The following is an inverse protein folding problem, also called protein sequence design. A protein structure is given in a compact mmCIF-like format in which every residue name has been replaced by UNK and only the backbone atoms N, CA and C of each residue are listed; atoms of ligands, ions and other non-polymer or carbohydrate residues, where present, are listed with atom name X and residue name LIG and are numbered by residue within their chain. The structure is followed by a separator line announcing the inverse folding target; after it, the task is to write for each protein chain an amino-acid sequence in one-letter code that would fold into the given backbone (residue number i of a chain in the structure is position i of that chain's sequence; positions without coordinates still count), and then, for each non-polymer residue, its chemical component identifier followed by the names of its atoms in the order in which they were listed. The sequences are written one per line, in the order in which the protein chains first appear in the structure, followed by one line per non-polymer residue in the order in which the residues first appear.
data_IF_350726056352
#
_entry.id   IF_350726056352
#
_cell.length_a   1.000
_cell.length_b   1.000
_cell.length_c   1.000
_cell.angle_alpha   90.00
_cell.angle_beta   90.00
_cell.angle_gamma   90.00
#
_symmetry.space_group_name_H-M   'P 1'
#
loop_
_entity.id
_entity.type
_entity.pdbx_description
1 polymer ?
#
# COMPACT_ATOMS: atom_id res chain seq x y z
N UNK A 1 26.14 -3.86 0.18
CA UNK A 1 25.19 -3.36 0.83
C UNK A 1 24.46 -2.24 0.61
N UNK A 2 23.36 -2.45 0.03
CA UNK A 2 22.89 -1.50 -0.54
C UNK A 2 22.03 -0.36 0.44
N UNK A 3 22.40 0.64 1.00
CA UNK A 3 21.67 1.62 1.69
C UNK A 3 20.27 1.93 0.79
N UNK A 4 18.99 1.55 0.88
CA UNK A 4 17.59 2.18 0.50
C UNK A 4 17.52 3.57 0.84
N UNK A 5 17.66 4.42 0.03
CA UNK A 5 17.32 5.77 0.54
C UNK A 5 15.88 6.04 1.05
N UNK A 6 15.73 6.26 2.32
CA UNK A 6 15.11 6.43 2.96
C UNK A 6 14.12 7.65 2.63
N UNK A 7 12.80 7.18 1.59
CA UNK A 7 12.39 8.08 1.09
C UNK A 7 11.38 9.01 2.07
N UNK A 8 11.63 10.29 2.03
CA UNK A 8 11.04 11.34 3.13
C UNK A 8 9.57 10.75 3.34
N UNK A 9 9.37 10.81 4.55
CA UNK A 9 7.92 10.16 4.83
C UNK A 9 6.94 11.14 4.16
N UNK A 10 6.15 11.16 3.14
CA UNK A 10 4.85 11.55 2.72
C UNK A 10 4.07 12.07 3.78
N UNK A 11 3.64 13.56 4.05
CA UNK A 11 3.40 14.43 5.34
C UNK A 11 2.42 14.81 4.73
N UNK A 12 1.08 14.83 4.48
CA UNK A 12 -0.29 16.00 3.90
C UNK A 12 -0.70 16.32 5.41
N UNK A 13 -0.84 17.59 5.16
CA UNK A 13 -1.41 18.64 6.12
C UNK A 13 -3.21 17.86 6.52
N UNK A 14 -3.83 17.59 7.85
CA UNK A 14 -4.87 17.15 7.93
C UNK A 14 -5.55 18.07 7.30
N UNK A 15 -7.13 18.13 7.51
CA UNK A 15 -8.30 18.86 7.57
C UNK A 15 -8.49 19.17 9.01
N UNK A 16 -8.32 20.27 10.09
CA UNK A 16 -8.68 20.64 10.96
C UNK A 16 -10.07 19.91 11.62
N UNK A 17 -9.91 19.18 12.19
CA UNK A 17 -11.15 17.80 13.27
C UNK A 17 -11.84 18.53 14.22
N UNK A 18 -11.84 20.38 14.79
CA UNK A 18 -12.56 21.01 15.68
C UNK A 18 -14.03 20.60 15.30
N UNK A 19 -14.83 20.56 16.27
CA UNK A 19 -16.36 20.27 15.88
C UNK A 19 -16.45 18.91 15.07
N UNK A 20 -15.77 17.99 15.18
CA UNK A 20 -15.89 17.14 14.45
C UNK A 20 -16.21 15.70 15.61
N UNK A 21 -17.50 14.83 15.33
CA UNK A 21 -17.52 13.88 16.17
C UNK A 21 -17.98 12.04 15.21
N UNK A 22 -16.77 11.57 15.88
CA UNK A 22 -17.33 10.29 15.63
C UNK A 22 -18.15 9.10 16.64
N UNK A 23 -18.78 8.17 15.90
CA UNK A 23 -19.21 6.81 16.41
C UNK A 23 -19.50 5.72 15.36
N UNK A 24 -19.26 4.79 16.36
CA UNK A 24 -18.70 3.32 15.73
C UNK A 24 -19.82 2.90 15.82
N UNK A 25 -20.03 1.50 15.26
CA UNK A 25 -21.11 0.35 15.44
C UNK A 25 -20.54 -0.21 16.69
N UNK A 26 -19.23 -0.69 17.34
CA UNK A 26 -18.76 -0.96 18.58
C UNK A 26 -17.96 -0.67 18.83
N UNK A 27 -17.49 -0.98 20.04
CA UNK A 27 -15.87 -0.19 20.45
C UNK A 27 -16.02 -1.21 22.46
N UNK A 28 -14.34 -1.23 22.07
CA UNK A 28 -14.36 -1.78 23.59
C UNK A 28 -14.35 -0.83 24.44
N UNK A 29 -14.87 -1.22 26.13
CA UNK A 29 -15.01 -0.60 27.00
C UNK A 29 -13.86 0.52 27.38
N UNK A 30 -13.81 1.58 26.97
CA UNK A 30 -12.79 2.56 27.63
C UNK A 30 -13.08 4.07 27.51
N UNK A 31 -13.27 5.00 28.36
CA UNK A 31 -13.41 6.34 28.43
C UNK A 31 -12.65 6.79 26.61
N UNK A 32 -12.98 7.69 26.14
CA UNK A 32 -12.59 8.62 25.69
C UNK A 32 -10.66 8.98 25.46
N UNK A 33 -9.66 8.45 25.14
CA UNK A 33 -8.75 8.90 25.34
C UNK A 33 -7.82 7.40 26.24
N UNK A 34 -8.72 6.62 26.42
CA UNK A 34 -8.35 5.27 26.72
C UNK A 34 -7.47 4.52 25.33
N UNK A 35 -6.48 3.13 25.63
CA UNK A 35 -5.51 3.07 24.61
C UNK A 35 -6.42 2.05 24.28
N UNK A 36 -7.20 1.45 24.60
CA UNK A 36 -9.06 0.97 23.55
C UNK A 36 -10.11 1.38 24.03
N UNK A 37 -10.72 2.49 22.90
CA UNK A 37 -11.99 3.15 23.33
C UNK A 37 -12.73 3.45 21.90
N UNK A 38 -13.29 4.60 21.98
CA UNK A 38 -14.65 4.77 21.49
C UNK A 38 -13.76 5.58 20.07
N UNK A 39 -14.40 5.37 18.76
CA UNK A 39 -14.52 6.07 17.50
C UNK A 39 -13.94 7.61 17.84
N UNK A 40 -14.13 8.06 18.91
CA UNK A 40 -13.82 9.82 19.22
C UNK A 40 -11.77 9.52 18.95
N UNK A 41 -11.66 8.46 19.14
CA UNK A 41 -9.81 8.45 19.71
C UNK A 41 -9.64 8.04 18.22
N UNK A 42 -10.09 8.33 17.04
CA UNK A 42 -9.24 8.42 15.68
C UNK A 42 -9.25 9.68 15.50
N UNK A 43 -9.75 10.69 16.16
CA UNK A 43 -9.84 12.24 15.91
C UNK A 43 -8.51 13.13 16.94
N UNK A 44 -8.47 12.37 17.58
CA UNK A 44 -7.73 12.82 18.98
C UNK A 44 -6.32 13.29 18.80
N UNK A 45 -5.66 13.16 17.83
CA UNK A 45 -4.51 13.26 17.68
C UNK A 45 -3.19 12.70 18.56
N UNK A 46 -3.52 11.42 18.37
CA UNK A 46 -2.61 10.72 19.92
C UNK A 46 -2.64 9.12 19.21
N UNK A 47 -1.06 8.82 19.21
CA UNK A 47 -1.45 7.41 17.95
C UNK A 47 -1.40 6.15 19.60
N UNK A 48 -1.03 6.80 20.47
CA UNK A 48 -1.20 5.93 22.16
C UNK A 48 -2.72 5.66 22.37
N UNK A 49 -3.76 6.08 21.82
CA UNK A 49 -5.14 5.70 21.88
C UNK A 49 -5.33 4.86 20.51
N UNK A 50 -6.55 4.82 21.03
CA UNK A 50 -7.41 3.34 19.60
C UNK A 50 -8.66 3.42 19.24
N UNK A 51 -9.39 3.73 18.34
CA UNK A 51 -10.69 3.19 18.13
C UNK A 51 -10.28 1.30 18.26
N UNK A 52 -11.25 0.73 18.82
CA UNK A 52 -10.66 -0.80 18.62
C UNK A 52 -12.81 -1.31 19.03
N UNK A 53 -12.70 -2.12 18.03
CA UNK A 53 -14.37 -2.89 17.70
C UNK A 53 -14.64 -4.18 19.15
N UNK A 54 -15.60 -4.30 19.57
CA UNK A 54 -15.56 -4.57 20.58
C UNK A 54 -15.13 -6.17 20.44
N UNK A 55 -14.94 -6.46 21.82
CA UNK A 55 -14.11 -7.92 22.01
C UNK A 55 -13.99 -8.45 23.37
N UNK A 56 -14.83 -9.27 23.44
CA UNK A 56 -14.61 -9.75 25.39
C UNK A 56 -15.52 -9.64 26.33
N UNK A 57 -16.67 -9.32 26.09
CA UNK A 57 -17.95 -8.63 26.78
C UNK A 57 -17.63 -7.15 26.68
N UNK A 58 -17.31 -6.23 25.97
CA UNK A 58 -17.44 -5.36 25.30
C UNK A 58 -18.71 -4.32 26.16
N UNK A 59 -18.89 -2.98 25.93
CA UNK A 59 -19.40 -2.39 26.88
C UNK A 59 -20.61 -1.32 25.55
N UNK A 60 -20.41 -1.75 24.12
CA UNK A 60 -21.85 -0.48 23.61
C UNK A 60 -22.68 -1.77 23.21
N UNK A 61 -22.99 -2.92 23.94
CA UNK A 61 -24.08 -3.44 23.85
C UNK A 61 -23.95 -4.58 22.65
N UNK A 62 -23.12 -4.63 21.78
CA UNK A 62 -22.94 -4.85 20.33
C UNK A 62 -22.53 -6.20 20.54
N UNK A 63 -21.46 -6.76 21.75
CA UNK A 63 -21.15 -8.43 21.87
C UNK A 63 -20.10 -7.86 20.74
N UNK A 64 -19.43 -9.25 20.90
CA UNK A 64 -17.90 -9.32 19.19
C UNK A 64 -18.99 -9.66 18.55
N UNK A 65 -18.52 -9.11 17.32
CA UNK A 65 -19.25 -9.11 16.05
C UNK A 65 -18.16 -9.17 14.72
N UNK A 66 -18.92 -10.02 13.73
CA UNK A 66 -17.69 -10.44 12.54
C UNK A 66 -17.79 -8.71 11.79
N UNK A 67 -17.46 -8.97 10.53
CA UNK A 67 -17.50 -7.75 9.66
C UNK A 67 -18.59 -7.73 9.03
N UNK A 68 -19.09 -6.49 8.75
CA UNK A 68 -18.60 -4.93 8.69
C UNK A 68 -18.30 -4.42 10.00
N UNK A 69 -17.19 -3.58 10.22
CA UNK A 69 -17.39 -2.83 10.84
C UNK A 69 -17.41 -1.35 10.79
N UNK A 70 -18.28 -0.68 11.26
CA UNK A 70 -18.73 0.66 10.80
C UNK A 70 -18.18 1.91 11.86
N UNK A 71 -17.93 3.16 11.19
CA UNK A 71 -17.72 4.35 11.84
C UNK A 71 -18.27 5.60 11.12
N UNK A 72 -19.15 6.31 11.42
CA UNK A 72 -19.74 7.48 11.27
C UNK A 72 -18.89 8.57 11.74
N UNK A 73 -18.34 9.53 10.87
CA UNK A 73 -17.73 10.65 11.13
C UNK A 73 -18.38 11.72 10.57
N UNK A 74 -18.85 13.13 11.35
CA UNK A 74 -19.94 13.70 11.27
C UNK A 74 -18.91 15.24 11.24
N UNK A 75 -18.93 16.45 10.41
CA UNK A 75 -18.06 17.23 10.29
C UNK A 75 -18.83 18.40 11.26
N UNK A 76 -18.28 19.76 11.49
CA UNK A 76 -19.11 20.80 11.93
C UNK A 76 -19.94 21.29 10.70
N UNK A 77 -18.78 21.41 9.72
CA UNK A 77 -19.16 22.12 8.45
C UNK A 77 -18.91 21.42 7.12
N UNK A 78 -19.50 21.58 5.93
CA UNK A 78 -19.06 20.78 4.78
C UNK A 78 -17.91 20.86 4.53
N UNK A 79 -16.93 19.81 4.37
CA UNK A 79 -15.43 19.50 3.99
C UNK A 79 -15.47 18.75 2.49
N UNK A 80 -14.12 19.50 1.69
CA UNK A 80 -14.14 19.43 0.49
C UNK A 80 -12.49 18.78 0.70
N UNK A 81 -12.31 17.46 0.38
CA UNK A 81 -11.21 16.65 0.71
C UNK A 81 -10.80 15.49 -0.75
N UNK A 82 -9.49 15.43 -0.82
CA UNK A 82 -8.93 14.86 -2.46
C UNK A 82 -8.29 13.40 -1.74
N UNK A 83 -8.54 13.18 -0.45
CA UNK A 83 -7.72 11.77 0.22
C UNK A 83 -7.49 11.61 1.67
N UNK A 84 -7.67 10.58 2.45
CA UNK A 84 -7.83 10.34 3.90
C UNK A 84 -6.55 9.72 4.02
N UNK A 85 -6.19 9.37 5.41
CA UNK A 85 -5.25 8.54 5.90
C UNK A 85 -6.19 7.76 7.21
N UNK A 86 -5.13 6.55 7.46
CA UNK A 86 -5.56 5.66 8.27
C UNK A 86 -4.15 5.73 9.04
N UNK A 87 -4.01 5.62 10.58
CA UNK A 87 -3.27 5.60 10.78
C UNK A 87 -3.25 4.29 12.20
N UNK A 88 -2.79 2.77 11.34
CA UNK A 88 -3.12 1.49 12.21
C UNK A 88 -2.60 1.54 13.73
N UNK A 89 -2.56 1.05 14.25
CA UNK A 89 -2.00 0.17 15.63
C UNK A 89 -0.45 0.68 15.43
N UNK A 90 0.26 1.46 16.63
CA UNK A 90 1.60 1.38 15.92
C UNK A 90 2.19 0.51 16.53
N UNK A 91 2.21 -0.69 16.36
CA UNK A 91 2.39 -2.49 16.16
C UNK A 91 2.72 -3.25 15.01
N UNK A 92 3.10 -4.30 14.84
CA UNK A 92 3.14 -4.61 13.75
C UNK A 92 1.70 -4.59 12.25
N UNK A 93 1.94 -5.05 11.05
CA UNK A 93 0.71 -5.21 10.39
C UNK A 93 -0.02 -6.36 10.85
N UNK A 94 0.52 -7.53 11.62
CA UNK A 94 -0.58 -8.47 11.83
C UNK A 94 -0.88 -8.46 13.51
N UNK A 95 -0.96 -7.25 14.04
CA UNK A 95 -1.83 -6.52 15.20
C UNK A 95 -3.15 -6.94 15.12
N UNK A 96 -4.27 -7.29 16.07
CA UNK A 96 -5.55 -7.16 15.97
C UNK A 96 -5.90 -5.60 15.94
N UNK A 97 -6.62 -5.92 15.15
CA UNK A 97 -7.75 -4.55 14.45
C UNK A 97 -7.33 -3.99 13.57
N UNK A 98 -5.52 -4.48 13.02
CA UNK A 98 -5.56 -3.81 12.51
C UNK A 98 -6.50 -3.60 10.71
N UNK A 99 -7.12 -2.90 10.03
CA UNK A 99 -7.71 -3.29 9.17
C UNK A 99 -7.02 -3.12 7.65
N UNK A 100 -7.46 -4.04 7.00
CA UNK A 100 -7.13 -4.92 5.39
C UNK A 100 -8.22 -4.09 4.74
N UNK A 101 -9.25 -4.63 4.79
CA UNK A 101 -9.70 -4.35 3.49
C UNK A 101 -11.21 -3.01 4.42
N UNK A 102 -11.07 -1.91 3.19
CA UNK A 102 -11.80 -1.06 3.85
C UNK A 102 -12.90 -0.78 2.48
N UNK A 103 -13.98 0.24 3.02
CA UNK A 103 -14.66 1.38 2.50
C UNK A 103 -15.06 2.38 2.56
N UNK A 104 -15.27 3.55 1.93
CA UNK A 104 -15.53 5.51 2.43
C UNK A 104 -16.36 5.84 1.65
N UNK A 105 -17.75 5.77 2.79
CA UNK A 105 -18.60 6.55 1.75
C UNK A 105 -18.91 8.43 2.75
N UNK A 106 -19.67 8.97 1.61
CA UNK A 106 -19.65 10.30 2.24
C UNK A 106 -21.07 10.32 1.62
N UNK A 107 -21.71 11.92 2.43
CA UNK A 107 -23.08 12.29 2.21
C UNK A 107 -22.77 13.79 2.76
N UNK A 108 -23.90 14.30 2.15
CA UNK A 108 -24.17 16.27 2.31
C UNK A 108 -25.23 16.19 3.09
N UNK A 109 -26.09 15.17 3.76
CA UNK A 109 -27.09 15.45 4.47
C UNK A 109 -26.72 16.41 5.76
N UNK A 110 -27.37 17.25 6.37
CA UNK A 110 -27.18 17.41 7.31
C UNK A 110 -27.04 16.75 8.42
N UNK A 111 -28.47 16.04 8.71
CA UNK A 111 -28.34 15.32 9.82
C UNK A 111 -27.86 14.13 9.62
N UNK A 112 -27.04 13.66 11.27
CA UNK A 112 -26.07 12.83 11.23
C UNK A 112 -27.30 11.28 10.39
N UNK A 113 -26.39 10.33 9.40
CA UNK A 113 -27.21 9.12 8.84
C UNK A 113 -26.82 8.17 9.97
N UNK A 114 -27.88 7.28 10.04
CA UNK A 114 -27.33 5.73 10.73
C UNK A 114 -26.24 4.63 9.79
N UNK A 115 -25.89 4.28 10.34
CA UNK A 115 -24.66 3.25 9.58
C UNK A 115 -25.59 2.50 8.50
N UNK A 116 -26.85 2.00 8.51
CA UNK A 116 -27.35 1.70 7.00
C UNK A 116 -28.53 2.28 6.76
N UNK A 117 -28.04 3.29 6.94
CA UNK A 117 -28.74 4.27 5.62
C UNK A 117 -28.72 4.17 4.28
N UNK A 118 -29.69 4.10 3.41
CA UNK A 118 -29.84 4.02 2.02
C UNK A 118 -29.11 4.93 1.68
N UNK A 119 -28.93 6.28 1.91
CA UNK A 119 -28.61 7.76 1.22
C UNK A 119 -27.21 7.74 1.83
N UNK A 120 -26.25 6.54 2.27
CA UNK A 120 -25.09 6.81 1.57
C UNK A 120 -24.39 6.49 0.80
N UNK A 121 -25.48 5.82 -0.45
CA UNK A 121 -25.15 5.14 -2.03
C UNK A 121 -23.51 4.12 -1.66
N UNK A 122 -23.28 5.07 -3.32
CA UNK A 122 -21.95 4.16 -3.66
C UNK A 122 -20.85 4.45 -2.51
N UNK A 123 -19.77 3.89 -2.46
CA UNK A 123 -18.77 4.33 -1.88
C UNK A 123 -17.95 5.11 -2.72
N UNK A 124 -17.36 5.95 -2.12
CA UNK A 124 -16.83 6.60 -3.00
C UNK A 124 -14.85 6.68 -2.67
N UNK A 125 -14.49 5.38 -2.12
CA UNK A 125 -13.41 4.82 -1.81
C UNK A 125 -13.38 3.41 -1.97
N UNK A 126 -13.05 2.34 -2.13
CA UNK A 126 -13.07 1.23 -1.63
C UNK A 126 -11.56 0.39 -1.69
N UNK A 127 -11.09 -0.59 -1.29
CA UNK A 127 -10.03 -1.32 -1.36
C UNK A 127 -9.62 -2.07 -0.14
N UNK A 128 -7.73 -2.30 -0.39
CA UNK A 128 -7.30 -2.77 0.98
C UNK A 128 -6.00 -2.34 1.36
N UNK A 129 -6.19 -1.78 2.45
CA UNK A 129 -4.62 -0.85 2.79
C UNK A 129 -3.06 -1.68 2.85
N UNK A 130 -2.05 -1.13 2.32
CA UNK A 130 -1.59 -2.15 2.05
C UNK A 130 -0.39 -1.51 3.24
N UNK A 131 0.38 -2.15 3.77
CA UNK A 131 1.05 -2.47 4.80
C UNK A 131 2.92 -2.27 4.15
N UNK A 132 3.48 -1.05 3.38
CA UNK A 132 4.25 -1.27 3.10
C UNK A 132 5.60 -0.46 4.32
N UNK A 133 5.24 -0.53 5.90
CA UNK A 133 6.27 0.27 6.74
C UNK A 133 6.08 1.73 6.89
N UNK A 134 5.02 2.73 5.96
CA UNK A 134 4.66 3.82 5.68
C UNK A 134 3.72 3.70 7.07
N UNK A 135 3.38 4.95 7.99
CA UNK A 135 2.27 5.54 8.49
C UNK A 135 2.32 6.98 8.65
N UNK A 136 1.33 7.45 8.65
CA UNK A 136 0.07 6.80 8.28
C UNK A 136 -0.30 6.29 6.98
N UNK A 137 -0.90 5.19 6.54
CA UNK A 137 -1.64 5.15 5.37
C UNK A 137 -2.61 6.04 4.40
N UNK A 138 -1.80 6.35 3.59
CA UNK A 138 -2.53 7.58 2.86
C UNK A 138 -3.42 6.74 1.80
N UNK A 139 -4.98 7.36 1.59
CA UNK A 139 -5.86 6.76 -0.36
C UNK A 139 -5.76 8.14 -0.76
N UNK A 140 -5.43 8.55 -1.97
CA UNK A 140 -6.21 9.42 -3.08
C UNK A 140 -7.43 8.88 -3.60
N UNK A 141 -8.13 9.79 -3.11
CA UNK A 141 -9.93 9.53 -4.33
C UNK A 141 -9.59 9.46 -5.66
N UNK A 142 -10.79 9.27 -6.25
CA UNK A 142 -10.87 9.33 -7.71
C UNK A 142 -10.91 10.91 -8.05
N UNK A 143 -12.11 11.14 -7.36
CA UNK A 143 -12.55 12.64 -7.63
C UNK A 143 -12.64 13.38 -6.10
N UNK A 144 -12.34 14.56 -6.50
CA UNK A 144 -12.53 15.18 -5.53
C UNK A 144 -13.84 15.53 -4.67
N UNK A 145 -14.12 15.42 -3.36
CA UNK A 145 -15.16 14.68 -2.95
C UNK A 145 -15.53 16.31 -1.83
N UNK A 146 -16.78 16.33 -2.06
CA UNK A 146 -17.12 17.56 -0.90
C UNK A 146 -18.29 16.81 0.08
N UNK A 147 -19.12 16.78 1.53
CA UNK A 147 -19.24 16.40 2.43
C UNK A 147 -19.45 17.05 3.66
N UNK A 148 -20.81 16.37 4.74
CA UNK A 148 -20.57 17.25 5.33
C UNK A 148 -20.95 15.84 6.89
N UNK A 149 -20.36 14.24 6.00
CA UNK A 149 -20.01 13.18 6.60
C UNK A 149 -19.26 12.49 6.04
N UNK A 150 -19.22 11.38 6.57
CA UNK A 150 -18.56 10.27 5.92
C UNK A 150 -19.01 9.10 6.75
N UNK A 151 -18.85 7.76 6.24
CA UNK A 151 -18.88 6.52 7.08
C UNK A 151 -17.59 5.73 6.56
N UNK A 152 -16.56 5.20 7.24
CA UNK A 152 -15.91 4.43 7.36
C UNK A 152 -16.08 3.18 7.65
N UNK A 153 -16.46 1.91 6.33
CA UNK A 153 -16.61 0.67 7.01
C UNK A 153 -15.13 -0.40 6.59
N UNK A 154 -14.89 -0.87 7.90
CA UNK A 154 -13.82 -1.99 7.91
C UNK A 154 -14.70 -3.39 7.32
N UNK A 155 -13.76 -3.87 6.14
CA UNK A 155 -14.41 -5.40 5.92
C UNK A 155 -13.62 -6.92 6.16
N UNK A 156 -11.96 -6.44 6.62
CA UNK A 156 -11.55 -7.40 6.91
C UNK A 156 -10.19 -6.84 7.70
N UNK A 157 -9.27 -8.19 8.21
CA UNK A 157 -8.08 -7.42 8.69
C UNK A 157 -7.12 -8.16 8.76
N UNK A 158 -5.79 -7.81 8.41
CA UNK A 158 -4.41 -8.70 7.66
C UNK A 158 -4.16 -10.11 8.87
N UNK A 159 -4.62 -9.82 10.07
CA UNK A 159 -4.28 -11.21 10.85
C UNK A 159 -5.33 -12.26 10.52
N UNK A 160 -7.01 -11.97 9.94
CA UNK A 160 -7.73 -12.56 9.78
C UNK A 160 -8.49 -12.87 10.64
N UNK A 161 -8.27 -11.89 12.25
CA UNK A 161 -9.33 -11.94 13.00
C UNK A 161 -10.48 -11.04 12.65
N UNK A 162 -11.25 -11.14 13.64
CA UNK A 162 -12.57 -10.35 13.18
C UNK A 162 -12.89 -9.18 13.51
N UNK A 163 -11.62 -8.43 14.38
CA UNK A 163 -11.32 -7.07 14.64
C UNK A 163 -11.14 -6.04 14.22
N UNK A 164 -11.66 -4.67 14.27
CA UNK A 164 -11.15 -3.66 13.35
C UNK A 164 -10.84 -2.35 14.61
N UNK A 165 -10.17 -1.76 13.90
CA UNK A 165 -9.88 -0.54 15.32
C UNK A 165 -8.41 0.33 14.88
N UNK A 166 -7.93 1.51 14.87
CA UNK A 166 -6.82 2.27 14.17
C UNK A 166 -6.68 3.45 15.52
N UNK A 167 -5.63 3.86 15.38
CA UNK A 167 -5.29 5.34 15.79
C UNK A 167 -5.82 6.74 15.34
N UNK A 168 -5.62 6.72 14.35
CA UNK A 168 -6.16 8.24 13.52
C UNK A 168 -6.87 7.92 12.49
N UNK A 169 -8.01 8.81 11.74
CA UNK A 169 -8.30 8.97 10.52
C UNK A 169 -8.35 10.47 10.39
N UNK A 170 -8.01 10.52 9.08
CA UNK A 170 -7.39 11.84 8.88
C UNK A 170 -8.17 12.20 7.13
N UNK A 171 -9.15 13.39 7.39
CA UNK A 171 -9.02 13.55 5.59
C UNK A 171 -7.91 15.09 4.91
N UNK A 172 -7.80 14.67 3.82
CA UNK A 172 -6.82 15.78 3.11
C UNK A 172 -7.23 16.75 1.74
N UNK A 173 -6.74 17.81 2.36
CA UNK A 173 -7.33 18.95 0.52
C UNK A 173 -6.74 18.27 -0.30
N UNK A 174 -5.74 17.91 -0.20
CA UNK A 174 -4.61 17.60 -1.59
C UNK A 174 -4.41 15.92 -1.46
N UNK A 175 -4.24 15.85 -2.70
CA UNK A 175 -3.68 14.08 -2.83
C UNK A 175 -2.28 13.66 -2.49
N UNK A 176 -1.76 12.83 -2.03
CA UNK A 176 -0.44 12.59 -2.06
C UNK A 176 -0.24 12.56 -3.33
N UNK A 177 1.16 13.03 -3.82
CA UNK A 177 1.55 13.04 -5.14
C UNK A 177 1.95 11.62 -5.22
N UNK A 178 1.29 10.83 -6.32
CA UNK A 178 1.83 9.15 -7.25
C UNK A 178 3.05 10.05 -7.63
N UNK A 179 4.09 9.75 -6.58
CA UNK A 179 5.16 9.09 -7.62
C UNK A 179 4.91 8.07 -8.43
N UNK A 180 4.66 8.39 -9.53
CA UNK A 180 4.46 7.53 -10.51
C UNK A 180 5.36 5.94 -9.74
N UNK A 181 5.07 5.08 -10.13
CA UNK A 181 5.95 4.09 -9.89
C UNK A 181 7.27 3.98 -10.94
N UNK A 182 8.02 4.95 -10.63
CA UNK A 182 9.08 5.16 -12.16
C UNK A 182 9.89 3.67 -12.34
N UNK A 183 9.66 3.07 -11.53
CA UNK A 183 10.39 1.94 -11.87
C UNK A 183 9.88 1.78 -13.27
N UNK A 184 10.85 1.20 -14.20
CA UNK A 184 10.74 1.20 -15.34
C UNK A 184 9.83 -0.18 -15.93
N UNK A 185 10.24 -1.49 -15.06
CA UNK A 185 8.87 -2.70 -15.04
C UNK A 185 9.57 -3.69 -13.48
N UNK A 186 8.58 -4.38 -13.95
CA UNK A 186 8.57 -5.45 -12.43
C UNK A 186 8.94 -6.92 -13.43
N UNK A 187 10.10 -7.96 -13.30
CA UNK A 187 10.06 -9.36 -13.63
C UNK A 187 8.29 -9.30 -13.98
N UNK A 188 7.65 -9.76 -13.14
CA UNK A 188 6.49 -9.85 -14.11
C UNK A 188 5.76 -9.95 -15.06
N UNK A 189 6.22 -8.17 -15.23
CA UNK A 189 5.89 -7.62 -16.63
C UNK A 189 6.55 -8.39 -18.17
N UNK A 190 7.57 -8.84 -18.01
CA UNK A 190 8.54 -9.50 -18.73
C UNK A 190 7.82 -10.68 -18.97
N UNK A 191 8.12 -10.56 -20.28
CA UNK A 191 7.37 -11.86 -21.00
C UNK A 191 8.69 -12.67 -22.47
N UNK A 192 8.83 -13.53 -21.90
CA UNK A 192 10.04 -14.25 -22.75
C UNK A 192 9.51 -14.36 -24.27
N UNK A 193 10.36 -13.57 -25.23
CA UNK A 193 10.13 -14.17 -26.22
C UNK A 193 9.57 -15.61 -26.99
N UNK A 194 9.01 -15.67 -28.22
CA UNK A 194 8.73 -16.49 -28.53
C UNK A 194 9.58 -17.31 -29.64
N UNK A 195 9.98 -18.55 -29.43
CA UNK A 195 10.11 -19.26 -29.98
C UNK A 195 11.42 -20.21 -29.74
N UNK A 196 12.99 -20.86 -30.51
CA UNK A 196 13.14 -21.78 -30.00
C UNK A 196 14.67 -20.85 -29.14
N UNK A 197 14.82 -19.75 -29.75
CA UNK A 197 16.10 -18.94 -29.08
C UNK A 197 15.63 -18.04 -27.87
N UNK A 198 14.20 -18.20 -27.65
CA UNK A 198 14.34 -17.48 -26.29
C UNK A 198 15.33 -17.73 -25.10
N UNK A 199 15.15 -19.07 -24.82
CA UNK A 199 16.00 -19.66 -23.79
C UNK A 199 17.72 -20.10 -24.75
N UNK A 200 18.96 -19.65 -24.87
CA UNK A 200 19.67 -20.21 -25.47
C UNK A 200 20.89 -20.66 -24.39
N UNK A 201 21.38 -21.93 -24.77
CA UNK A 201 22.69 -22.71 -24.12
C UNK A 201 23.97 -22.27 -24.26
N UNK A 202 24.56 -21.97 -24.22
CA UNK A 202 26.06 -22.07 -24.82
C UNK A 202 26.82 -22.43 -23.43
N UNK A 203 28.48 -22.74 -24.55
CA UNK A 203 29.55 -22.99 -23.63
C UNK A 203 30.01 -22.02 -23.35
N UNK A 204 30.78 -21.80 -22.00
CA UNK A 204 31.51 -20.19 -21.89
C UNK A 204 32.84 -20.51 -21.10
N UNK A 205 33.76 -19.60 -21.11
CA UNK A 205 34.84 -19.73 -20.40
C UNK A 205 35.24 -18.10 -19.73
N UNK A 206 35.57 -18.25 -18.55
CA UNK A 206 35.89 -17.44 -18.00
C UNK A 206 37.85 -17.28 -17.51
N UNK A 207 38.44 -16.43 -16.78
CA UNK A 207 39.46 -16.19 -16.17
C UNK A 207 38.91 -15.97 -15.06
N UNK A 208 39.07 -16.53 -14.10
CA UNK A 208 38.51 -16.18 -12.64
C UNK A 208 39.84 -16.52 -11.64
N UNK A 209 40.04 -15.65 -10.62
CA UNK A 209 41.56 -15.76 -9.82
C UNK A 209 42.63 -16.12 -10.26
N UNK A 210 43.19 -16.28 -11.85
CA UNK A 210 44.17 -16.58 -12.40
C UNK A 210 44.00 -17.52 -13.45
N UNK A 211 42.92 -18.45 -12.75
CA UNK A 211 42.46 -19.34 -13.48
C UNK A 211 41.38 -19.72 -15.06
N UNK A 212 41.54 -20.69 -15.88
CA UNK A 212 40.54 -20.56 -16.64
C UNK A 212 39.92 -21.68 -16.42
N UNK A 213 38.87 -20.90 -16.74
CA UNK A 213 37.11 -21.76 -16.23
C UNK A 213 36.66 -21.88 -16.95
N UNK A 214 36.09 -23.07 -17.39
CA UNK A 214 34.44 -23.43 -18.36
C UNK A 214 33.89 -23.96 -17.69
N UNK A 215 32.59 -23.23 -18.61
CA UNK A 215 31.09 -23.45 -18.12
C UNK A 215 29.86 -23.41 -18.97
N UNK A 216 28.71 -23.23 -18.44
CA UNK A 216 27.60 -22.55 -18.88
C UNK A 216 27.09 -21.72 -18.88
N UNK A 217 26.86 -21.31 -20.06
CA UNK A 217 25.83 -19.70 -20.00
C UNK A 217 24.31 -19.98 -20.50
N UNK A 218 23.44 -19.76 -19.92
CA UNK A 218 22.11 -19.81 -19.99
C UNK A 218 21.63 -18.36 -20.38
N UNK A 219 20.99 -17.70 -20.87
CA UNK A 219 20.18 -16.38 -21.64
C UNK A 219 18.92 -16.87 -21.56
N UNK A 220 18.22 -15.72 -21.10
CA UNK A 220 16.50 -15.75 -21.33
C UNK A 220 16.31 -14.66 -21.86
N UNK A 221 15.52 -14.32 -23.48
CA UNK A 221 15.70 -13.34 -23.95
C UNK A 221 14.49 -12.98 -23.80
N UNK A 222 13.31 -11.88 -23.25
CA UNK A 222 12.25 -11.29 -23.35
C UNK A 222 11.67 -9.85 -24.45
N UNK A 223 10.60 -10.35 -24.39
CA UNK A 223 9.92 -9.22 -25.29
C UNK A 223 10.36 -7.79 -24.87
N UNK A 224 10.73 -6.61 -25.91
CA UNK A 224 11.16 -5.45 -25.90
C UNK A 224 10.34 -4.92 -25.16
N UNK A 225 10.95 -4.29 -23.93
CA UNK A 225 9.60 -3.29 -23.43
C UNK A 225 9.83 -2.16 -23.73
N UNK A 226 8.70 -0.78 -23.78
CA UNK A 226 8.89 -0.05 -23.66
C UNK A 226 8.06 1.07 -22.32
N UNK A 227 9.16 1.86 -22.29
CA UNK A 227 9.24 2.71 -21.02
C UNK A 227 9.49 3.99 -21.32
N UNK A 228 8.21 5.13 -21.01
CA UNK A 228 8.42 6.61 -21.77
C UNK A 228 8.88 6.50 -22.67
N UNK A 229 8.49 6.21 -24.05
CA UNK A 229 9.57 6.18 -24.89
C UNK A 229 10.43 5.64 -25.70
N UNK A 230 11.46 4.87 -24.68
CA UNK A 230 12.39 4.00 -25.04
C UNK A 230 12.15 2.50 -25.06
N UNK A 231 12.59 2.11 -25.78
CA UNK A 231 12.62 0.78 -25.58
C UNK A 231 13.78 0.16 -25.00
N UNK A 232 13.56 -0.96 -24.25
CA UNK A 232 14.57 -2.05 -23.69
C UNK A 232 14.45 -2.90 -24.37
N UNK A 233 15.85 -3.64 -24.68
CA UNK A 233 15.98 -4.96 -24.82
C UNK A 233 16.33 -5.77 -23.51
N UNK A 234 15.83 -6.97 -23.08
CA UNK A 234 16.64 -7.22 -21.94
C UNK A 234 16.76 -8.97 -21.76
N UNK A 235 17.85 -9.03 -21.08
CA UNK A 235 18.21 -10.75 -21.31
C UNK A 235 18.65 -10.99 -19.67
N UNK A 236 18.10 -11.90 -19.38
CA UNK A 236 18.48 -12.06 -18.14
C UNK A 236 19.56 -13.31 -18.47
N UNK A 237 20.69 -12.96 -17.76
CA UNK A 237 21.83 -14.64 -18.06
C UNK A 237 22.57 -14.83 -16.91
N UNK A 238 22.35 -16.24 -17.13
CA UNK A 238 22.69 -17.17 -15.91
C UNK A 238 23.69 -17.98 -16.65
N UNK A 239 25.02 -18.17 -15.50
CA UNK A 239 26.67 -18.57 -15.65
C UNK A 239 26.78 -19.24 -14.11
N UNK A 240 27.21 -20.42 -14.86
CA UNK A 240 28.25 -21.74 -14.10
C UNK A 240 28.94 -22.35 -14.42
N UNK A 241 30.23 -22.29 -13.78
CA UNK A 241 31.49 -23.07 -14.08
C UNK A 241 31.79 -24.08 -13.56
N UNK A 242 32.66 -25.19 -13.89
CA UNK A 242 32.39 -26.48 -13.43
C UNK A 242 33.34 -26.10 -12.22
N UNK A 243 33.01 -26.70 -11.26
CA UNK A 243 33.53 -27.17 -9.78
C UNK A 243 33.15 -25.83 -9.07
N UNK A 244 32.32 -24.65 -9.79
CA UNK A 244 31.57 -23.59 -8.66
C UNK A 244 30.35 -24.69 -8.26
N UNK A 245 30.30 -23.98 -6.66
CA UNK A 245 28.83 -24.71 -5.85
C UNK A 245 28.10 -23.40 -6.21
N UNK A 246 27.75 -22.28 -6.82
CA UNK A 246 27.33 -21.36 -7.26
C UNK A 246 27.03 -20.95 -8.32
N UNK A 247 25.56 -20.12 -8.90
CA UNK A 247 25.65 -19.63 -9.83
C UNK A 247 25.69 -18.09 -10.39
N UNK A 248 26.07 -17.38 -11.39
CA UNK A 248 25.93 -16.02 -11.26
C UNK A 248 24.76 -15.50 -11.96
N UNK A 249 24.12 -14.53 -11.41
CA UNK A 249 22.68 -14.33 -12.43
C UNK A 249 23.01 -12.58 -12.63
N UNK A 250 23.08 -12.23 -13.68
CA UNK A 250 22.81 -11.00 -13.94
C UNK A 250 21.96 -10.16 -15.02
N UNK A 251 21.64 -8.85 -15.45
CA UNK A 251 20.83 -8.54 -16.49
C UNK A 251 21.56 -7.72 -17.61
N UNK A 252 21.58 -8.14 -18.90
CA UNK A 252 22.12 -7.23 -20.01
C UNK A 252 20.80 -6.48 -20.75
N UNK A 253 21.21 -5.21 -20.43
CA UNK A 253 19.78 -4.00 -20.51
C UNK A 253 20.43 -3.59 -22.26
N UNK A 254 20.06 -3.30 -23.28
CA UNK A 254 20.13 -2.50 -24.36
C UNK A 254 19.58 -1.29 -24.14
N UNK A 255 19.14 -0.20 -24.97
CA UNK A 255 18.51 0.82 -25.41
C UNK A 255 19.32 1.23 -26.70
N UNK A 256 18.61 1.68 -27.32
CA UNK A 256 19.02 2.36 -29.01
C UNK A 256 19.55 3.89 -28.65
N UNK A 257 21.10 3.84 -29.28
CA UNK A 257 21.66 4.68 -29.62
C UNK A 257 21.28 6.47 -29.15
N UNK A 258 20.10 6.27 -29.95
CA UNK A 258 19.22 7.37 -29.98
C UNK A 258 18.36 7.67 -28.83
N UNK A 259 18.56 6.98 -27.98
CA UNK A 259 17.42 6.61 -26.36
C UNK A 259 18.66 6.92 -25.59
N UNK A 260 20.15 6.41 -25.42
CA UNK A 260 21.18 6.47 -24.72
C UNK A 260 20.37 7.60 -23.37
N UNK A 261 20.45 9.02 -23.90
CA UNK A 261 20.07 9.99 -23.29
C UNK A 261 19.04 10.08 -22.53
N UNK A 262 18.42 9.66 -22.78
CA UNK A 262 16.87 9.57 -22.32
C UNK A 262 16.52 8.42 -20.80
N UNK A 263 17.40 7.05 -21.13
CA UNK A 263 17.18 5.82 -20.36
C UNK A 263 17.79 6.90 -18.90
N UNK A 264 17.55 6.18 -18.10
CA UNK A 264 18.02 5.85 -16.61
C UNK A 264 17.74 4.78 -15.85
N UNK A 265 18.97 4.12 -15.30
CA UNK A 265 18.93 3.11 -14.19
C UNK A 265 18.94 2.95 -13.20
N UNK A 266 17.97 3.68 -12.21
CA UNK A 266 18.50 4.19 -10.91
C UNK A 266 18.79 2.19 -9.91
N UNK A 267 18.08 1.36 -10.07
CA UNK A 267 18.74 0.05 -9.36
C UNK A 267 17.71 -1.00 -10.31
N UNK A 268 18.58 -2.29 -9.94
CA UNK A 268 17.85 -2.87 -9.91
C UNK A 268 17.89 -4.26 -8.87
N UNK A 269 16.70 -4.70 -9.07
CA UNK A 269 16.54 -5.91 -8.06
C UNK A 269 16.73 -6.73 -8.59
N UNK A 270 17.25 -8.22 -8.42
CA UNK A 270 17.56 -8.95 -8.88
C UNK A 270 16.72 -10.27 -8.01
N UNK A 271 16.33 -9.81 -6.81
CA UNK A 271 15.93 -11.08 -5.86
C UNK A 271 15.49 -10.72 -5.12
N UNK A 272 14.38 -10.28 -4.85
CA UNK A 272 13.24 -9.63 -3.74
C UNK A 272 12.47 -10.80 -3.29
#
# INVERSE_FOLDING_TARGET
KTTKEKKDPISLEPIDRKGWTAEADSYQNGAAGASDGPASNLLDGKIDTIWHSNYGGGTNGAGDQDYPHNVVIKFDDSETFQSFSYTPRKESETTNGNIKGYKLYASTEAEKLDFNSDKWGEPIAEGEFEYDGTNPIYVNLKETCTATQIKFVATSSNNGEKFAGGAEFNLHKDKVPVVADDRAFKTSDLQLEDGKDAVKVEDTTATINGEKKTGKKVTFSFEPYTHKGVEYTIDEVVVMYEGDHFMRKYLEIEVPDEDMGKAEIDYIDLES
#
